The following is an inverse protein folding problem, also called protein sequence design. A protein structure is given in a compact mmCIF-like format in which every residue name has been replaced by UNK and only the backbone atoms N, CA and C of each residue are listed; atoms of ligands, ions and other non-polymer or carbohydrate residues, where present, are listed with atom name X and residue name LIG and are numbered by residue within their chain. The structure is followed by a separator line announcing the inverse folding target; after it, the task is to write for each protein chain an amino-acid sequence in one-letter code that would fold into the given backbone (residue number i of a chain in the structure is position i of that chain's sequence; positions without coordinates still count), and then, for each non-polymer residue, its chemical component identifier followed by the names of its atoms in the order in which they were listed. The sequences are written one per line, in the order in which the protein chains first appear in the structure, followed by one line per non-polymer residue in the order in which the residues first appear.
data_IF_622732960435
#
_entry.id   IF_622732960435
#
_cell.length_a   1.000
_cell.length_b   1.000
_cell.length_c   1.000
_cell.angle_alpha   90.00
_cell.angle_beta   90.00
_cell.angle_gamma   90.00
#
_symmetry.space_group_name_H-M   'P 1'
#
loop_
_entity.id
_entity.type
_entity.pdbx_description
1 polymer ?
#
# COMPACT_ATOMS: atom_id res chain seq x y z
N UNK A 1 -37.33 -84.45 -13.46
CA UNK A 1 -37.28 -83.52 -12.49
C UNK A 1 -36.25 -82.31 -12.23
N UNK A 2 -35.55 -81.75 -13.28
CA UNK A 2 -34.65 -80.84 -12.88
C UNK A 2 -35.31 -79.64 -12.77
N UNK A 3 -34.34 -79.01 -11.62
CA UNK A 3 -34.37 -77.41 -10.86
C UNK A 3 -33.24 -76.53 -11.50
N UNK A 4 -33.78 -75.51 -12.22
CA UNK A 4 -32.39 -74.95 -12.61
C UNK A 4 -32.10 -73.71 -11.88
N UNK A 5 -31.21 -73.69 -11.48
CA UNK A 5 -31.07 -72.72 -10.44
C UNK A 5 -30.71 -71.32 -11.43
N UNK A 6 -31.04 -70.14 -11.20
CA UNK A 6 -30.88 -69.22 -11.87
C UNK A 6 -29.57 -68.59 -10.83
N UNK A 7 -28.87 -67.86 -11.55
CA UNK A 7 -27.35 -67.07 -11.10
C UNK A 7 -27.74 -65.82 -10.86
N UNK A 8 -28.26 -64.83 -10.10
CA UNK A 8 -28.29 -63.37 -9.79
C UNK A 8 -26.69 -62.91 -10.09
N UNK A 9 -26.12 -62.58 -10.90
CA UNK A 9 -25.25 -61.56 -10.74
C UNK A 9 -25.12 -60.04 -10.74
N UNK A 10 -25.33 -59.91 -9.10
CA UNK A 10 -25.33 -58.27 -9.08
C UNK A 10 -23.78 -57.51 -9.72
N UNK A 11 -24.16 -56.94 -10.07
CA UNK A 11 -23.15 -55.72 -10.81
C UNK A 11 -22.94 -54.40 -10.17
N UNK A 12 -22.16 -54.51 -9.35
CA UNK A 12 -22.05 -52.92 -8.29
C UNK A 12 -21.42 -51.61 -9.28
N UNK A 13 -22.23 -50.72 -9.97
CA UNK A 13 -21.56 -49.67 -10.36
C UNK A 13 -20.39 -48.79 -8.81
N UNK A 14 -19.26 -49.55 -9.31
CA UNK A 14 -18.44 -48.25 -8.44
C UNK A 14 -19.05 -46.68 -9.05
N UNK A 15 -19.52 -45.69 -8.23
CA UNK A 15 -20.11 -44.48 -8.73
C UNK A 15 -18.42 -43.68 -7.70
N UNK A 16 -17.25 -43.84 -9.20
CA UNK A 16 -15.65 -42.94 -8.95
C UNK A 16 -16.52 -41.62 -8.50
N UNK A 17 -16.59 -40.93 -7.73
CA UNK A 17 -16.97 -39.72 -7.08
C UNK A 17 -15.75 -38.61 -7.82
N UNK A 18 -15.97 -37.94 -9.06
CA UNK A 18 -14.73 -37.07 -9.66
C UNK A 18 -14.54 -35.85 -8.53
N UNK A 19 -13.79 -36.47 -7.59
CA UNK A 19 -13.63 -34.69 -7.09
C UNK A 19 -13.82 -33.64 -7.98
N UNK A 20 -14.64 -32.60 -7.95
CA UNK A 20 -14.10 -31.83 -8.71
C UNK A 20 -13.47 -30.68 -7.88
N UNK A 21 -11.84 -30.75 -8.59
CA UNK A 21 -10.76 -29.92 -8.09
C UNK A 21 -11.13 -28.41 -8.17
N UNK A 22 -11.52 -28.00 -6.99
CA UNK A 22 -11.60 -26.19 -6.74
C UNK A 22 -10.71 -25.61 -7.45
N UNK A 23 -11.22 -24.71 -8.63
CA UNK A 23 -9.66 -24.12 -9.35
C UNK A 23 -9.78 -23.48 -8.24
N UNK A 24 -7.86 -22.89 -7.97
CA UNK A 24 -7.58 -22.31 -6.75
C UNK A 24 -8.28 -21.01 -6.91
N UNK A 25 -8.28 -20.20 -5.68
CA UNK A 25 -8.80 -19.06 -6.25
C UNK A 25 -8.28 -18.22 -6.52
N UNK A 26 -8.41 -16.75 -7.61
CA UNK A 26 -7.47 -16.72 -8.66
C UNK A 26 -7.68 -14.69 -7.73
N UNK A 27 -6.56 -14.58 -6.82
CA UNK A 27 -6.57 -13.34 -6.42
C UNK A 27 -6.26 -12.96 -7.28
N UNK A 28 -6.85 -11.02 -7.21
CA UNK A 28 -6.93 -10.21 -7.55
C UNK A 28 -7.05 -8.40 -7.12
N UNK A 29 -6.48 -7.60 -7.37
CA UNK A 29 -6.47 -6.29 -6.98
C UNK A 29 -7.89 -5.50 -7.30
N UNK A 30 -8.81 -4.96 -6.94
CA UNK A 30 -9.95 -4.11 -7.95
C UNK A 30 -9.29 -3.32 -9.10
N UNK A 31 -9.73 -3.18 -10.11
CA UNK A 31 -9.83 -3.03 -10.84
C UNK A 31 -9.84 -1.21 -10.58
N UNK A 32 -8.67 -0.61 -11.15
CA UNK A 32 -8.71 1.16 -11.04
C UNK A 32 -9.77 1.34 -11.82
N UNK A 33 -10.67 3.22 -10.51
CA UNK A 33 -11.70 3.93 -11.47
C UNK A 33 -11.15 4.85 -12.44
N UNK A 34 -10.10 5.35 -12.85
CA UNK A 34 -9.65 6.02 -13.41
C UNK A 34 -9.31 5.97 -14.72
N UNK A 35 -9.21 6.62 -15.66
CA UNK A 35 -9.53 6.15 -17.16
C UNK A 35 -7.93 6.03 -17.93
N UNK A 36 -6.72 6.35 -17.25
CA UNK A 36 -5.83 6.16 -17.69
C UNK A 36 -5.31 4.59 -17.38
N UNK A 37 -4.70 3.60 -18.53
CA UNK A 37 -4.03 2.74 -18.64
C UNK A 37 -2.79 3.40 -17.61
N UNK A 38 -2.57 1.80 -16.52
CA UNK A 38 -1.10 1.85 -15.72
C UNK A 38 0.14 1.54 -15.98
N UNK A 39 1.16 2.56 -16.11
CA UNK A 39 2.45 1.78 -16.58
C UNK A 39 3.37 1.60 -14.99
N UNK A 40 4.33 0.61 -15.11
CA UNK A 40 4.94 0.43 -13.95
C UNK A 40 6.50 0.45 -14.14
N UNK A 41 7.09 0.95 -13.29
CA UNK A 41 8.78 0.83 -13.83
C UNK A 41 9.58 0.57 -11.83
N UNK A 42 10.80 -0.05 -12.04
CA UNK A 42 10.94 -0.05 -10.45
C UNK A 42 12.86 0.08 -10.67
N UNK A 43 13.15 0.74 -9.48
CA UNK A 43 14.40 0.99 -9.55
C UNK A 43 15.14 0.44 -8.36
N UNK A 44 15.88 -0.27 -7.99
CA UNK A 44 17.33 0.10 -6.83
C UNK A 44 17.79 1.17 -6.69
N UNK A 45 18.02 1.86 -5.36
CA UNK A 45 18.29 3.53 -5.32
C UNK A 45 19.24 2.28 -3.77
N UNK A 46 21.02 2.98 -3.73
CA UNK A 46 21.71 3.19 -2.99
C UNK A 46 22.22 4.38 -2.92
N UNK A 47 22.05 4.36 -1.27
CA UNK A 47 22.23 6.22 -1.03
C UNK A 47 23.68 5.38 -0.17
N UNK A 48 24.71 5.67 -0.96
CA UNK A 48 26.44 6.08 -0.41
C UNK A 48 26.39 6.81 0.45
N UNK A 49 25.61 8.09 1.10
CA UNK A 49 25.74 9.31 1.83
C UNK A 49 25.30 8.83 3.34
N UNK A 50 24.67 7.26 3.62
CA UNK A 50 24.63 7.22 4.40
C UNK A 50 24.67 5.52 4.83
N UNK A 51 24.78 5.09 6.06
CA UNK A 51 24.99 3.78 6.62
C UNK A 51 23.58 3.37 6.67
N UNK A 52 22.99 1.92 6.59
CA UNK A 52 22.13 1.15 6.77
C UNK A 52 21.76 1.38 7.93
N UNK A 53 20.25 1.95 8.53
CA UNK A 53 20.26 1.95 10.36
C UNK A 53 19.95 0.92 10.63
N UNK A 54 20.30 -0.51 10.55
CA UNK A 54 20.28 -1.52 11.09
C UNK A 54 21.14 -2.67 10.65
N UNK A 55 21.77 -2.00 9.53
CA UNK A 55 23.63 -2.83 9.30
C UNK A 55 24.12 -1.89 8.88
N UNK A 56 24.71 -1.44 10.08
CA UNK A 56 25.66 -0.10 9.66
C UNK A 56 27.01 -0.75 9.00
N UNK A 57 27.28 -1.93 8.36
CA UNK A 57 28.20 -2.23 7.42
C UNK A 57 27.89 -1.92 6.05
N UNK A 58 26.84 -1.75 5.97
CA UNK A 58 26.06 -1.63 4.19
C UNK A 58 25.65 -0.14 4.26
N UNK A 59 25.63 -0.03 3.10
CA UNK A 59 25.12 1.39 2.18
C UNK A 59 23.53 1.41 2.51
N UNK A 60 22.86 2.34 2.83
CA UNK A 60 21.53 2.44 2.78
C UNK A 60 20.96 2.36 0.88
N UNK A 61 19.91 0.88 1.36
CA UNK A 61 19.42 0.53 -0.30
C UNK A 61 17.87 0.60 -0.33
N UNK A 62 17.48 0.65 -1.20
CA UNK A 62 15.74 0.50 -1.53
C UNK A 62 15.29 0.10 -2.59
N UNK A 63 14.40 -0.58 -2.67
CA UNK A 63 13.32 -0.66 -3.99
C UNK A 63 12.61 0.14 -3.97
N UNK A 64 11.88 0.75 -5.20
CA UNK A 64 10.89 1.78 -5.29
C UNK A 64 10.09 1.36 -6.64
N UNK A 65 9.16 1.33 -6.65
CA UNK A 65 8.03 1.53 -7.60
C UNK A 65 7.47 1.92 -8.10
N UNK A 66 7.76 2.73 -9.06
CA UNK A 66 6.64 3.73 -9.58
C UNK A 66 5.79 3.38 -10.28
N UNK A 67 4.28 3.92 -10.73
CA UNK A 67 3.12 4.02 -10.94
C UNK A 67 2.74 5.15 -11.53
N UNK A 68 2.25 5.08 -12.51
CA UNK A 68 2.19 6.11 -14.02
C UNK A 68 1.10 6.04 -14.27
N UNK A 69 0.39 7.27 -15.26
CA UNK A 69 -0.53 7.12 -16.58
C UNK A 69 0.09 6.46 -17.64
N UNK A 70 -0.19 5.54 -18.49
CA UNK A 70 0.28 5.10 -19.60
C UNK A 70 -0.59 5.77 -20.73
N UNK A 71 0.06 5.79 -21.82
CA UNK A 71 -1.28 6.38 -23.15
C UNK A 71 -1.27 5.11 -23.40
N UNK A 72 -0.82 3.56 -23.43
CA UNK A 72 -1.32 2.21 -23.69
C UNK A 72 -1.36 1.17 -22.79
N UNK A 73 -2.39 0.09 -23.05
CA UNK A 73 -1.59 -0.81 -22.07
C UNK A 73 -0.22 -1.29 -22.23
N UNK A 74 0.37 -1.72 -21.24
CA UNK A 74 1.84 -2.37 -22.26
C UNK A 74 1.37 -3.90 -22.23
N UNK A 75 2.08 -4.94 -22.58
CA UNK A 75 2.25 -6.12 -23.01
C UNK A 75 2.48 -7.07 -21.89
N UNK A 76 3.18 -7.03 -20.54
CA UNK A 76 3.95 -7.58 -19.49
C UNK A 76 3.16 -7.16 -18.71
N UNK A 77 2.20 -7.69 -17.65
CA UNK A 77 1.27 -7.23 -16.43
C UNK A 77 2.38 -7.28 -15.50
N UNK A 78 2.54 -6.05 -14.35
CA UNK A 78 3.17 -6.00 -13.38
C UNK A 78 3.14 -7.44 -12.59
N UNK A 79 4.30 -8.12 -11.75
CA UNK A 79 3.59 -8.73 -10.88
C UNK A 79 3.66 -8.50 -9.69
N UNK A 80 3.07 -8.85 -8.20
CA UNK A 80 2.58 -8.48 -7.35
C UNK A 80 3.73 -8.64 -6.80
N UNK A 81 4.01 -9.86 -6.67
CA UNK A 81 5.11 -10.21 -5.34
C UNK A 81 6.33 -11.23 -6.54
N UNK A 82 7.80 -10.81 -5.93
CA UNK A 82 8.26 -11.72 -5.99
C UNK A 82 8.06 -13.46 -5.99
N UNK A 83 8.48 -14.20 -6.29
CA UNK A 83 8.81 -15.85 -5.75
C UNK A 83 8.83 -16.03 -4.25
N UNK A 84 10.61 -15.26 -3.53
CA UNK A 84 10.64 -15.02 -2.08
C UNK A 84 9.63 -14.39 -1.42
N UNK A 85 9.17 -13.32 -1.97
CA UNK A 85 8.72 -12.42 -1.33
C UNK A 85 7.67 -13.00 -1.12
N UNK A 86 6.56 -13.26 -2.11
CA UNK A 86 5.54 -14.38 -1.72
C UNK A 86 5.74 -15.62 -0.61
N UNK A 87 6.44 -16.72 -0.64
CA UNK A 87 7.14 -17.69 0.20
C UNK A 87 6.97 -16.82 2.10
N UNK A 88 7.59 -15.55 2.51
CA UNK A 88 7.98 -15.17 3.05
C UNK A 88 6.84 -14.47 3.70
N UNK A 89 5.77 -14.46 2.55
CA UNK A 89 4.88 -13.59 3.28
C UNK A 89 3.99 -14.45 4.17
N UNK A 90 3.59 -15.26 2.97
CA UNK A 90 2.78 -16.35 3.32
C UNK A 90 2.95 -17.25 4.42
N UNK A 91 4.61 -17.31 4.56
CA UNK A 91 4.87 -18.20 6.00
C UNK A 91 4.45 -17.14 7.47
N UNK A 92 4.66 -16.12 6.58
CA UNK A 92 4.19 -15.01 8.27
C UNK A 92 2.68 -15.22 8.40
N UNK A 93 1.91 -15.03 7.73
CA UNK A 93 0.44 -15.37 7.51
C UNK A 93 0.01 -16.59 8.37
N UNK A 94 0.83 -17.96 8.09
CA UNK A 94 0.59 -19.06 9.18
C UNK A 94 -0.20 -20.04 8.19
N UNK A 95 -1.10 -19.81 7.31
CA UNK A 95 -2.33 -20.32 7.35
C UNK A 95 -1.71 -21.28 5.89
N UNK A 96 -1.47 -22.96 6.35
CA UNK A 96 -1.31 -23.50 5.35
C UNK A 96 -1.75 -23.84 3.83
N UNK A 97 -2.97 -23.35 4.27
CA UNK A 97 -3.79 -23.65 3.31
C UNK A 97 -3.47 -23.10 1.92
N UNK A 98 -2.46 -21.78 2.15
CA UNK A 98 -2.31 -20.94 1.10
C UNK A 98 -1.02 -21.39 0.36
N UNK A 99 -1.24 -21.38 -0.77
CA UNK A 99 0.32 -21.63 -1.53
C UNK A 99 1.37 -20.92 -1.08
N UNK A 100 2.52 -20.71 -1.14
CA UNK A 100 3.40 -20.58 -0.53
C UNK A 100 4.00 -19.36 -2.01
N UNK A 101 3.58 -19.64 -3.28
CA UNK A 101 3.49 -18.94 -4.49
C UNK A 101 2.26 -18.11 -4.63
N UNK A 102 1.39 -18.13 -4.02
CA UNK A 102 0.18 -17.53 -4.62
C UNK A 102 -0.25 -15.92 -4.34
N UNK A 103 1.01 -15.43 -3.84
CA UNK A 103 0.75 -13.62 -3.82
C UNK A 103 1.84 -13.22 -5.35
N UNK A 104 2.24 -14.18 -5.85
CA UNK A 104 2.92 -14.30 -7.20
C UNK A 104 1.91 -14.36 -8.61
N UNK A 105 0.88 -14.77 -8.33
CA UNK A 105 -0.50 -15.12 -9.52
C UNK A 105 -1.37 -14.25 -9.07
N UNK A 106 -1.40 -12.83 -7.92
CA UNK A 106 -2.33 -11.66 -7.85
C UNK A 106 -2.19 -10.97 -8.81
N UNK A 107 -3.66 -10.74 -9.42
CA UNK A 107 -3.52 -9.68 -10.95
C UNK A 107 -3.66 -8.69 -10.22
N UNK A 108 -2.83 -7.99 -10.99
CA UNK A 108 -2.87 -6.53 -11.16
C UNK A 108 -3.59 -5.59 -12.43
N UNK A 109 -3.50 -4.41 -12.53
CA UNK A 109 -3.96 -3.97 -13.27
C UNK A 109 -3.12 -2.75 -14.49
N UNK A 110 -1.78 -2.99 -13.83
CA UNK A 110 -0.78 -1.95 -14.18
C UNK A 110 0.17 -2.86 -15.13
N UNK A 111 0.67 -2.28 -15.99
CA UNK A 111 1.67 -3.34 -16.83
C UNK A 111 3.15 -2.78 -16.93
N UNK A 112 4.45 -3.61 -17.05
CA UNK A 112 5.98 -2.74 -17.14
C UNK A 112 6.16 -2.51 -18.35
N UNK A 113 6.99 -1.28 -17.76
CA UNK A 113 7.88 -0.08 -18.42
C UNK A 113 6.50 0.25 -19.80
N UNK A 114 5.07 0.22 -19.30
CA UNK A 114 4.33 0.65 -20.32
C UNK A 114 4.82 2.43 -20.90
N UNK A 115 4.66 3.19 -21.95
CA UNK A 115 4.51 4.34 -22.05
C UNK A 115 4.11 5.28 -21.23
N UNK A 116 5.02 6.42 -20.66
CA UNK A 116 4.26 6.61 -19.65
C UNK A 116 3.10 8.70 -20.79
N UNK A 117 2.10 8.97 -20.18
CA UNK A 117 1.68 10.30 -20.54
C UNK A 117 2.69 11.07 -20.73
N UNK A 118 2.06 11.86 -21.58
CA UNK A 118 3.30 13.06 -21.74
C UNK A 118 2.81 14.72 -20.91
N UNK A 119 2.59 14.76 -20.18
CA UNK A 119 2.33 15.94 -19.42
C UNK A 119 2.85 15.94 -17.77
N UNK A 120 2.84 17.15 -17.50
CA UNK A 120 3.11 17.17 -15.97
C UNK A 120 2.37 16.62 -14.83
N UNK A 121 2.69 15.40 -14.16
CA UNK A 121 1.92 15.04 -13.09
C UNK A 121 2.21 15.05 -11.95
N UNK A 122 1.12 15.81 -11.05
CA UNK A 122 2.20 15.22 -9.76
C UNK A 122 2.12 14.27 -8.98
N UNK A 123 3.44 14.01 -7.82
CA UNK A 123 3.75 12.79 -7.76
C UNK A 123 3.41 12.81 -6.51
N UNK A 124 2.99 11.43 -5.58
CA UNK A 124 2.77 10.87 -4.66
C UNK A 124 3.50 9.97 -3.68
N UNK A 125 4.26 10.06 -3.01
CA UNK A 125 4.96 8.55 -2.26
C UNK A 125 4.58 8.04 -1.31
N UNK A 126 4.35 7.17 -1.73
CA UNK A 126 3.55 6.13 -0.46
C UNK A 126 4.55 5.11 0.00
N UNK A 127 4.48 5.11 1.29
CA UNK A 127 5.27 4.16 2.52
C UNK A 127 4.78 3.23 3.30
N UNK A 128 4.89 1.71 3.42
CA UNK A 128 4.27 0.80 3.86
C UNK A 128 3.89 0.76 5.29
N UNK A 129 3.05 -0.35 5.71
CA UNK A 129 3.46 -0.41 7.10
C UNK A 129 4.74 -1.07 7.47
N UNK A 130 5.02 -1.57 9.01
CA UNK A 130 5.86 -1.88 9.33
C UNK A 130 5.93 -3.25 8.71
N UNK A 131 7.02 -4.13 8.26
CA UNK A 131 6.95 -5.56 7.89
C UNK A 131 6.21 -6.00 6.17
N UNK A 132 5.68 -4.96 5.94
CA UNK A 132 4.69 -4.88 4.70
C UNK A 132 5.77 -4.17 3.52
N UNK A 133 5.60 -5.23 2.77
CA UNK A 133 6.14 -5.05 1.13
C UNK A 133 5.52 -3.97 0.32
N UNK A 134 6.34 -2.57 -0.32
CA UNK A 134 5.39 -1.93 -0.81
C UNK A 134 4.40 -2.25 -1.73
N UNK A 135 4.47 -3.17 -2.38
CA UNK A 135 3.17 -3.97 -3.28
C UNK A 135 2.00 -3.78 -2.15
N UNK A 136 1.79 -4.03 -0.76
CA UNK A 136 0.63 -3.93 -0.53
C UNK A 136 -0.03 -3.01 -0.47
N UNK A 137 0.45 -1.83 -1.29
CA UNK A 137 -0.48 -0.53 -1.59
C UNK A 137 -0.83 -0.26 -2.96
N UNK A 138 -0.69 -1.68 -3.35
CA UNK A 138 -0.65 -1.21 -5.02
C UNK A 138 -2.03 -0.93 -5.63
N UNK A 139 -2.86 -1.59 -4.92
CA UNK A 139 -4.63 -0.66 -5.48
C UNK A 139 -4.57 0.66 -5.23
N UNK A 140 -3.98 1.15 -3.89
CA UNK A 140 -3.96 2.65 -4.08
C UNK A 140 -2.98 3.03 -5.39
N UNK A 141 -2.04 2.57 -5.57
CA UNK A 141 -0.89 3.02 -6.40
C UNK A 141 -1.30 2.97 -7.75
N UNK A 142 -2.38 2.28 -8.05
CA UNK A 142 -3.20 1.65 -9.28
C UNK A 142 -4.55 3.03 -10.16
N UNK A 143 -5.11 2.74 -8.40
CA UNK A 143 -6.26 3.73 -8.56
C UNK A 143 -5.79 5.31 -8.91
N UNK A 144 -4.72 6.13 -8.16
CA UNK A 144 -4.03 7.18 -8.21
C UNK A 144 -3.18 7.62 -9.69
N UNK A 145 -2.58 6.27 -9.75
CA UNK A 145 -1.84 6.38 -11.37
C UNK A 145 -2.87 6.39 -12.50
N UNK A 146 -4.15 5.93 -12.28
CA UNK A 146 -5.10 5.82 -13.66
C UNK A 146 -5.66 7.12 -13.62
N UNK A 147 -5.58 8.02 -12.18
CA UNK A 147 -6.53 8.82 -12.29
C UNK A 147 -5.47 10.65 -12.45
N UNK A 148 -4.12 9.93 -13.18
CA UNK A 148 -3.28 10.87 -12.97
C UNK A 148 -2.39 11.41 -12.58
N UNK A 149 -2.21 10.97 -11.11
CA UNK A 149 -1.12 11.26 -10.43
C UNK A 149 0.74 9.78 -10.67
N UNK A 150 1.83 10.44 -10.77
CA UNK A 150 3.12 9.47 -10.65
C UNK A 150 2.97 8.94 -9.07
N UNK A 151 3.12 7.97 -8.80
CA UNK A 151 2.86 7.13 -7.67
C UNK A 151 4.39 6.89 -7.34
N UNK A 152 5.04 6.79 -5.64
CA UNK A 152 6.35 6.43 -5.70
C UNK A 152 6.43 4.93 -4.75
N UNK A 153 6.24 3.85 -4.15
CA UNK A 153 5.84 3.38 -3.37
C UNK A 153 7.61 2.99 -3.22
N UNK A 154 7.75 3.20 -2.04
CA UNK A 154 9.22 3.11 -1.03
C UNK A 154 8.90 1.57 -0.36
N UNK A 155 10.08 0.61 -0.89
CA UNK A 155 10.61 -0.69 -0.33
C UNK A 155 11.77 0.08 0.76
N UNK A 156 11.04 0.00 2.32
CA UNK A 156 12.25 0.13 3.13
C UNK A 156 13.18 -1.57 3.53
N UNK A 157 14.45 -1.21 2.90
CA UNK A 157 15.14 -2.13 3.31
C UNK A 157 15.20 -2.64 5.24
N UNK A 158 15.32 -3.69 4.88
CA UNK A 158 15.70 -4.26 6.47
C UNK A 158 14.15 -4.25 7.23
N UNK A 159 13.11 -3.63 6.85
CA UNK A 159 12.07 -2.67 7.85
C UNK A 159 10.48 -3.72 7.03
N UNK A 160 10.86 -4.80 6.06
CA UNK A 160 9.97 -5.65 5.68
C UNK A 160 10.19 -6.56 5.57
N UNK A 161 9.01 -8.36 5.34
CA UNK A 161 9.35 -9.36 5.87
C UNK A 161 10.11 -9.68 4.62
N UNK A 162 9.97 -8.87 3.89
CA UNK A 162 11.07 -9.28 2.00
C UNK A 162 11.31 -8.76 1.46
N UNK A 163 12.52 -8.39 0.54
CA UNK A 163 12.33 -7.04 -0.48
C UNK A 163 13.63 -7.90 -1.12
N UNK A 164 13.07 -8.31 -2.06
CA UNK A 164 14.20 -9.09 -3.05
C UNK A 164 14.82 -7.75 -4.39
N UNK A 165 15.89 -8.15 -4.71
CA UNK A 165 16.94 -6.82 -5.27
C UNK A 165 17.04 -7.33 -6.49
N UNK A 166 17.19 -6.69 -7.70
CA UNK A 166 17.56 -6.95 -9.34
C UNK A 166 18.79 -8.54 -9.30
N UNK A 167 19.21 -8.47 -8.44
CA UNK A 167 20.52 -9.28 -8.77
C UNK A 167 20.38 -10.93 -8.11
N UNK A 168 18.82 -10.81 -7.51
CA UNK A 168 18.21 -11.66 -7.06
C UNK A 168 18.04 -11.86 -5.51
N UNK A 169 19.03 -11.38 -4.67
CA UNK A 169 19.18 -11.73 -3.28
C UNK A 169 18.02 -10.79 -2.75
N UNK A 170 17.48 -11.13 -1.20
CA UNK A 170 16.37 -10.72 -0.47
C UNK A 170 16.55 -10.89 0.69
N UNK A 171 16.16 -9.29 0.94
CA UNK A 171 16.59 -9.34 2.63
C UNK A 171 15.65 -9.43 3.67
N UNK A 172 15.34 -9.49 4.63
CA UNK A 172 14.76 -9.72 5.76
C UNK A 172 14.46 -8.47 6.55
N UNK A 173 13.13 -8.79 7.37
CA UNK A 173 13.19 -7.60 8.58
C UNK A 173 14.51 -7.65 9.88
N UNK A 174 15.33 -6.74 9.24
CA UNK A 174 16.04 -6.73 11.42
C UNK A 174 15.49 -5.71 12.02
N UNK A 175 15.11 -4.83 11.68
CA UNK A 175 14.46 -3.92 12.04
C UNK A 175 13.42 -4.19 13.41
N UNK A 176 12.94 -5.69 12.88
CA UNK A 176 11.84 -6.61 13.92
C UNK A 176 12.66 -6.74 15.24
N UNK A 177 13.66 -7.43 15.38
CA UNK A 177 14.35 -7.24 16.57
C UNK A 177 14.16 -5.96 17.15
N UNK A 178 14.88 -5.02 16.52
CA UNK A 178 15.38 -3.91 17.25
C UNK A 178 14.04 -3.07 18.14
N UNK A 179 13.19 -3.13 17.14
CA UNK A 179 11.50 -2.42 17.86
C UNK A 179 12.04 -1.02 18.16
N UNK A 180 12.76 0.05 17.63
CA UNK A 180 13.00 1.30 17.49
C UNK A 180 12.51 2.14 16.51
N UNK A 181 11.15 2.54 17.49
CA UNK A 181 10.11 3.08 16.24
C UNK A 181 10.58 4.46 15.80
N UNK A 182 11.40 5.34 16.63
CA UNK A 182 11.87 6.32 17.06
C UNK A 182 12.68 6.48 15.22
N UNK A 183 14.25 5.72 15.21
CA UNK A 183 14.84 5.88 14.88
C UNK A 183 14.16 5.11 13.32
N UNK A 184 12.87 3.91 13.20
CA UNK A 184 12.40 4.10 12.14
C UNK A 184 12.21 5.05 11.35
N UNK A 185 11.00 5.63 12.26
CA UNK A 185 10.13 6.80 11.65
C UNK A 185 11.04 8.25 11.21
N UNK A 186 12.69 7.92 11.59
CA UNK A 186 13.64 9.07 11.02
C UNK A 186 14.34 8.84 9.63
N UNK A 187 14.66 7.26 9.97
CA UNK A 187 15.49 6.35 9.03
C UNK A 187 14.08 6.52 7.51
N UNK A 188 12.74 6.02 7.36
CA UNK A 188 11.97 6.48 6.59
C UNK A 188 12.06 8.16 6.02
N UNK A 189 11.95 9.04 6.90
CA UNK A 189 12.12 10.32 6.25
C UNK A 189 13.23 10.58 5.61
N UNK A 190 14.20 10.00 6.06
CA UNK A 190 15.24 10.77 5.10
C UNK A 190 15.77 9.88 4.15
N UNK A 191 14.90 8.22 4.13
CA UNK A 191 14.85 7.76 2.68
C UNK A 191 13.58 8.12 1.37
N UNK A 192 12.61 8.94 2.32
CA UNK A 192 11.62 9.70 1.15
C UNK A 192 12.38 11.29 0.57
N UNK A 193 13.48 11.81 1.63
CA UNK A 193 13.86 12.83 1.04
C UNK A 193 15.05 12.30 -0.38
N UNK A 194 15.65 11.63 -0.08
CA UNK A 194 16.23 10.85 -1.32
C UNK A 194 15.76 10.21 -2.60
N UNK A 195 15.00 9.80 -2.04
CA UNK A 195 13.94 9.01 -3.35
C UNK A 195 13.37 10.43 -4.27
N UNK A 196 13.20 11.82 -3.88
CA UNK A 196 12.68 12.89 -3.92
C UNK A 196 13.70 13.40 -5.10
N UNK A 197 14.89 13.27 -4.23
CA UNK A 197 16.08 14.17 -5.04
C UNK A 197 16.55 12.81 -6.08
N UNK A 198 16.10 11.75 -6.32
CA UNK A 198 16.55 10.68 -7.46
C UNK A 198 15.54 10.71 -8.24
N UNK A 199 14.28 11.16 -7.87
CA UNK A 199 13.10 10.94 -9.05
C UNK A 199 13.02 12.80 -9.49
N UNK A 200 13.01 13.99 -8.64
CA UNK A 200 12.51 15.30 -9.30
C UNK A 200 14.22 15.99 -9.17
N UNK A 201 15.06 15.53 -8.26
CA UNK A 201 16.45 16.80 -8.48
C UNK A 201 17.15 17.22 -10.10
N UNK A 202 17.86 17.18 -10.15
CA UNK A 202 18.52 18.11 -11.63
C UNK A 202 18.25 16.73 -12.66
N UNK A 203 18.73 15.29 -12.25
CA UNK A 203 19.16 14.58 -12.98
C UNK A 203 18.29 13.29 -12.62
N UNK A 204 16.66 13.41 -13.21
CA UNK A 204 15.85 12.44 -12.51
C UNK A 204 16.57 10.90 -12.96
N UNK A 205 16.31 9.74 -12.41
CA UNK A 205 16.65 8.74 -12.73
C UNK A 205 15.99 8.03 -13.84
N UNK A 206 14.54 8.22 -14.00
CA UNK A 206 13.30 7.90 -14.58
C UNK A 206 13.62 8.88 -15.70
N UNK A 207 13.60 7.89 -17.37
CA UNK A 207 13.38 8.91 -18.00
C UNK A 207 11.94 9.92 -18.54
N UNK A 208 10.92 9.35 -17.70
CA UNK A 208 9.99 10.43 -17.35
C UNK A 208 9.91 11.04 -16.05
N UNK A 209 11.11 11.19 -15.51
CA UNK A 209 11.38 12.52 -14.37
C UNK A 209 10.79 13.70 -14.63
N UNK A 210 10.88 14.38 -15.91
CA UNK A 210 10.83 15.80 -16.41
C UNK A 210 9.07 15.48 -16.27
N UNK A 211 8.34 14.50 -16.62
CA UNK A 211 6.76 15.00 -16.21
C UNK A 211 6.37 14.89 -15.16
N UNK A 212 6.92 15.29 -14.33
CA UNK A 212 6.78 14.88 -12.46
C UNK A 212 7.02 16.49 -12.35
N UNK A 213 5.50 17.06 -12.06
CA UNK A 213 5.78 17.85 -11.09
C UNK A 213 6.28 18.16 -9.59
N UNK A 214 7.78 18.73 -9.77
CA UNK A 214 8.42 19.43 -8.58
C UNK A 214 7.70 19.95 -7.68
N UNK A 215 6.61 20.88 -8.04
CA UNK A 215 5.97 21.46 -6.81
C UNK A 215 4.86 21.03 -6.05
N UNK A 216 4.24 19.71 -7.01
CA UNK A 216 3.03 19.14 -6.40
C UNK A 216 3.12 17.60 -5.95
N UNK A 217 3.96 17.14 -4.83
CA UNK A 217 4.43 16.06 -4.22
C UNK A 217 3.44 16.13 -3.08
N UNK A 218 2.68 14.82 -2.72
CA UNK A 218 2.40 14.47 -1.68
C UNK A 218 3.36 12.92 -1.00
N UNK A 219 2.50 12.77 0.23
CA UNK A 219 3.42 11.87 0.81
C UNK A 219 2.22 11.13 1.68
N UNK A 220 2.14 9.79 1.69
CA UNK A 220 0.46 8.70 1.95
C UNK A 220 1.48 7.37 2.62
N UNK A 221 1.29 7.30 3.75
CA UNK A 221 1.55 6.11 4.65
C UNK A 221 0.64 5.42 5.31
N UNK A 222 0.89 4.63 5.21
CA UNK A 222 0.34 3.36 6.68
C UNK A 222 0.60 2.99 7.27
N UNK A 223 0.22 2.93 8.40
CA UNK A 223 0.94 2.31 9.96
C UNK A 223 2.05 3.48 10.36
N UNK A 224 3.57 2.30 10.68
CA UNK A 224 4.26 3.25 10.53
C UNK A 224 5.14 3.81 9.90
N UNK A 225 4.44 3.51 7.97
CA UNK A 225 4.79 4.72 7.20
C UNK A 225 4.02 6.15 7.24
N UNK A 226 3.37 5.85 8.13
CA UNK A 226 1.72 6.88 8.38
C UNK A 226 2.68 7.82 9.35
N UNK A 227 3.05 7.40 9.99
CA UNK A 227 3.95 7.72 11.68
C UNK A 227 4.99 8.79 11.20
N UNK A 228 5.55 7.98 9.81
CA UNK A 228 6.60 9.37 8.92
C UNK A 228 6.86 10.34 8.09
N UNK A 229 4.96 10.21 8.05
CA UNK A 229 4.53 11.09 6.87
C UNK A 229 4.88 13.01 7.61
N UNK A 230 4.45 12.41 8.69
CA UNK A 230 5.14 13.99 9.37
C UNK A 230 6.22 14.41 9.31
N UNK A 231 6.90 13.58 9.94
CA UNK A 231 8.32 13.62 9.99
C UNK A 231 8.95 13.98 8.91
N UNK A 232 8.62 13.19 7.77
CA UNK A 232 9.11 14.00 6.37
C UNK A 232 9.04 14.79 5.82
N UNK A 233 7.56 15.39 5.67
CA UNK A 233 6.67 16.81 5.41
C UNK A 233 8.01 17.90 6.22
N UNK A 234 8.24 17.71 7.49
CA UNK A 234 9.04 19.00 8.38
C UNK A 234 10.49 18.59 7.40
N UNK A 235 11.23 17.48 7.47
CA UNK A 235 12.35 17.73 7.04
C UNK A 235 12.67 17.96 5.37
N UNK A 236 11.40 17.81 4.81
CA UNK A 236 11.24 18.39 3.34
C UNK A 236 10.20 18.91 2.64
N UNK A 237 10.37 19.83 2.25
CA UNK A 237 9.34 20.79 2.21
C UNK A 237 8.76 20.82 0.65
N UNK A 238 9.60 20.12 0.08
CA UNK A 238 8.84 19.73 -1.26
C UNK A 238 7.44 19.03 -0.89
N UNK A 239 7.07 18.31 -0.02
CA UNK A 239 5.97 17.47 0.16
C UNK A 239 5.20 18.54 0.30
N UNK A 240 3.99 18.76 -0.34
CA UNK A 240 3.33 19.56 -0.23
C UNK A 240 1.73 19.50 1.12
N UNK A 241 1.59 18.77 0.70
CA UNK A 241 0.43 17.39 1.44
C UNK A 241 0.97 16.24 2.11
N UNK A 242 0.32 15.76 2.97
CA UNK A 242 0.40 14.31 3.98
C UNK A 242 -1.00 13.71 4.38
N UNK A 243 -1.20 12.29 4.15
CA UNK A 243 -1.64 11.28 5.41
C UNK A 243 -0.94 10.67 6.05
N UNK A 244 -1.57 10.29 7.09
CA UNK A 244 -1.63 9.36 7.85
C UNK A 244 -2.53 8.46 7.88
N UNK A 245 -2.10 6.84 7.57
CA UNK A 245 -3.13 5.91 7.45
C UNK A 245 -3.06 5.08 8.69
N UNK A 246 -3.80 5.63 9.58
CA UNK A 246 -3.88 4.17 10.87
C UNK A 246 -2.46 4.44 11.73
N UNK A 247 -1.31 5.51 11.47
CA UNK A 247 -0.26 5.17 12.38
C UNK A 247 -0.39 6.14 13.78
N UNK A 248 0.77 5.49 14.60
CA UNK A 248 0.99 6.83 15.76
C UNK A 248 1.73 7.56 15.45
N UNK A 249 2.05 8.66 16.15
CA UNK A 249 2.99 10.01 16.03
C UNK A 249 3.76 9.43 16.97
N UNK A 250 5.31 9.52 16.50
CA UNK A 250 6.33 8.95 17.63
C UNK A 250 7.42 10.68 17.68
N UNK A 251 7.19 11.29 17.26
CA UNK A 251 7.84 12.40 17.07
C UNK A 251 7.23 14.03 17.18
N UNK A 252 7.35 14.80 17.97
CA UNK A 252 6.92 15.83 17.47
C UNK A 252 6.21 16.68 15.96
N UNK A 253 4.79 17.49 15.79
CA UNK A 253 4.80 17.56 14.67
C UNK A 253 4.46 19.35 14.46
N UNK A 254 5.20 19.73 15.90
CA UNK A 254 5.08 21.33 15.94
C UNK A 254 5.95 22.04 14.50
N UNK A 255 5.00 22.76 13.66
CA UNK A 255 5.40 23.59 12.70
C UNK A 255 5.17 23.05 11.35
N UNK A 256 4.31 21.73 11.58
CA UNK A 256 3.87 21.41 10.58
C UNK A 256 2.26 22.10 9.98
N UNK A 257 2.62 23.20 8.87
CA UNK A 257 1.93 24.12 8.33
C UNK A 257 0.91 24.09 6.62
N UNK A 258 1.52 22.82 6.55
CA UNK A 258 0.88 22.13 5.62
C UNK A 258 -0.44 21.08 5.55
N UNK A 259 -1.53 21.00 4.14
CA UNK A 259 -2.47 20.52 4.66
C UNK A 259 -2.30 18.67 4.67
N UNK A 260 -3.10 18.10 6.07
CA UNK A 260 -2.60 17.03 6.64
C UNK A 260 -4.11 16.22 6.95
N UNK A 261 -4.00 14.88 6.42
CA UNK A 261 -4.78 13.80 6.50
C UNK A 261 -4.70 12.94 7.54
N UNK A 262 -5.66 13.02 8.72
CA UNK A 262 -5.65 12.05 9.84
C UNK A 262 -6.88 10.84 9.72
N UNK A 263 -6.33 9.85 8.52
CA UNK A 263 -7.28 9.31 8.37
C UNK A 263 -7.04 7.37 8.68
N UNK A 264 -7.97 7.27 10.24
CA UNK A 264 -7.70 5.93 10.90
C UNK A 264 -8.67 4.60 10.79
N UNK A 265 -8.70 3.91 12.03
CA UNK A 265 -9.52 2.75 12.52
C UNK A 265 -10.34 3.42 13.70
N UNK A 266 -11.19 3.11 14.14
CA UNK A 266 -12.23 3.55 15.23
C UNK A 266 -10.92 3.79 17.01
N UNK A 267 -9.48 2.76 16.69
CA UNK A 267 -8.93 3.75 17.79
C UNK A 267 -8.47 4.61 18.11
N UNK A 268 -8.31 5.48 16.84
CA UNK A 268 -7.99 6.65 16.92
C UNK A 268 -8.66 7.62 16.88
N UNK A 269 -10.34 7.48 17.42
CA UNK A 269 -11.03 8.38 17.89
C UNK A 269 -10.64 9.72 18.88
N UNK A 270 -11.11 10.72 18.83
CA UNK A 270 -10.53 11.56 19.83
C UNK A 270 -10.87 10.97 21.40
N UNK A 271 -9.80 12.23 22.21
CA UNK A 271 -9.95 11.13 23.72
C UNK A 271 -10.04 9.78 23.83
N UNK A 272 -9.33 9.17 22.69
CA UNK A 272 -9.12 7.61 23.01
C UNK A 272 -7.57 7.44 23.90
N UNK A 273 -8.08 6.29 24.89
CA UNK A 273 -6.91 6.27 25.71
C UNK A 273 -6.08 5.25 24.71
N UNK A 274 -6.06 4.56 23.98
CA UNK A 274 -5.29 3.24 23.36
C UNK A 274 -3.88 4.30 23.00
N UNK A 275 -4.65 5.59 22.46
CA UNK A 275 -3.53 6.34 21.39
C UNK A 275 -3.83 7.92 21.28
N UNK A 276 -3.10 8.37 22.35
CA UNK A 276 -3.40 10.05 22.43
C UNK A 276 -2.64 10.67 21.52
N UNK A 277 -1.46 9.99 20.81
CA UNK A 277 -0.79 10.84 19.92
C UNK A 277 -1.27 11.64 19.20
N UNK A 278 -2.17 11.36 18.15
CA UNK A 278 -3.27 11.90 17.44
C UNK A 278 -4.18 13.24 18.06
N UNK A 279 -4.41 13.08 19.03
CA UNK A 279 -4.82 14.63 19.88
C UNK A 279 -4.25 15.84 20.08
N UNK A 280 -2.54 15.25 20.68
CA UNK A 280 -1.59 15.99 20.71
C UNK A 280 -1.27 16.60 18.91
N UNK A 281 -1.43 15.74 17.93
CA UNK A 281 -0.63 16.16 17.23
C UNK A 281 -1.53 16.98 16.12
N UNK A 282 -2.64 16.36 16.50
CA UNK A 282 -3.93 18.05 16.42
C UNK A 282 -3.80 19.28 16.78
N UNK A 283 -3.70 19.29 18.01
CA UNK A 283 -3.42 20.69 18.01
C UNK A 283 -2.15 21.11 17.60
N UNK A 284 -1.07 20.52 17.53
CA UNK A 284 0.02 21.14 16.87
C UNK A 284 0.32 21.70 15.85
N UNK A 285 -0.89 21.08 15.26
CA UNK A 285 -0.92 20.92 13.57
C UNK A 285 -1.49 22.68 13.18
N UNK A 286 -1.08 23.22 12.02
CA UNK A 286 -1.47 24.99 12.24
C UNK A 286 -2.23 25.26 10.73
N UNK A 287 -1.82 24.25 9.12
CA UNK A 287 -2.56 24.18 8.39
C UNK A 287 -3.92 23.50 8.20
N UNK A 288 -4.47 23.30 7.07
CA UNK A 288 -5.61 22.52 6.99
C UNK A 288 -5.38 21.21 7.41
N UNK A 289 -6.41 20.49 8.11
CA UNK A 289 -5.94 19.52 8.51
C UNK A 289 -7.66 18.99 8.92
N UNK A 290 -7.93 17.30 8.13
CA UNK A 290 -9.13 16.73 8.54
C UNK A 290 -8.18 15.23 9.95
N UNK A 291 -9.62 14.85 10.23
CA UNK A 291 -9.56 14.24 11.36
C UNK A 291 -10.70 13.11 10.82
N UNK A 292 -10.60 11.96 10.38
CA UNK A 292 -11.69 10.89 9.80
C UNK A 292 -11.15 9.48 10.60
N UNK A 293 -12.32 9.02 10.96
CA UNK A 293 -12.04 7.70 11.11
C UNK A 293 -13.36 6.86 10.57
N UNK A 294 -13.31 5.42 9.78
CA UNK A 294 -14.12 4.75 9.49
C UNK A 294 -14.73 3.47 10.43
N UNK A 295 -15.97 3.69 10.98
CA UNK A 295 -16.77 2.80 11.67
C UNK A 295 -16.32 1.29 11.18
N UNK A 296 -16.15 0.18 11.88
CA UNK A 296 -16.33 -1.09 11.78
C UNK A 296 -14.53 -1.63 10.72
N UNK A 297 -13.91 -0.10 10.19
CA UNK A 297 -12.65 -0.27 10.22
C UNK A 297 -11.45 -0.79 11.09
N UNK A 298 -10.61 -1.70 9.99
CA UNK A 298 -9.32 -1.59 11.19
C UNK A 298 -8.76 -1.56 10.48
N UNK A 299 -7.37 -1.77 11.15
CA UNK A 299 -5.90 -1.23 10.98
C UNK A 299 -5.16 -1.86 9.72
N UNK A 300 -5.59 -3.14 8.58
CA UNK A 300 -4.88 -3.24 7.54
C UNK A 300 -6.32 -3.04 6.77
N UNK A 301 -7.03 -2.14 6.58
CA UNK A 301 -8.36 -1.91 5.36
C UNK A 301 -7.42 -0.71 4.87
N UNK A 302 -6.76 -0.33 4.76
CA UNK A 302 -5.53 0.32 4.11
C UNK A 302 -4.52 0.27 3.22
N UNK A 303 -4.90 -1.20 3.11
CA UNK A 303 -4.14 -2.00 2.11
C UNK A 303 -4.62 -3.01 1.08
N UNK A 304 -3.81 -4.02 0.65
CA UNK A 304 -4.44 -5.04 -0.13
C UNK A 304 -5.05 -6.21 0.27
N UNK A 305 -4.27 -6.34 2.02
CA UNK A 305 -4.07 -7.69 2.17
C UNK A 305 -5.50 -8.24 2.76
N UNK A 306 -6.61 -7.17 3.47
CA UNK A 306 -7.50 -8.13 3.72
C UNK A 306 -8.63 -8.48 2.66
N UNK A 307 -8.34 -7.63 1.38
CA UNK A 307 -8.90 -8.38 0.15
C UNK A 307 -8.45 -9.68 0.16
N UNK A 308 -7.39 -9.88 -0.14
CA UNK A 308 -6.28 -10.89 -0.55
C UNK A 308 -6.52 -12.34 0.45
N UNK A 309 -6.61 -11.99 1.54
CA UNK A 309 -7.05 -12.98 2.49
C UNK A 309 -8.49 -13.33 2.40
N UNK A 310 -9.55 -11.92 2.33
CA UNK A 310 -10.87 -12.92 1.99
C UNK A 310 -10.86 -13.59 0.27
N UNK A 311 -10.52 -13.68 -0.47
CA UNK A 311 -10.30 -14.21 -1.91
C UNK A 311 -9.51 -15.58 -1.28
N UNK A 312 -8.34 -15.79 -0.53
CA UNK A 312 -7.71 -16.63 -0.08
C UNK A 312 -8.44 -17.80 0.69
N UNK A 313 -9.55 -17.34 1.21
CA UNK A 313 -10.16 -18.10 2.22
C UNK A 313 -9.62 -18.07 3.22
N UNK A 314 -9.06 -17.08 3.45
CA UNK A 314 -8.34 -17.08 4.89
C UNK A 314 -8.87 -16.35 5.96
N UNK A 315 -9.19 -16.65 7.09
CA UNK A 315 -10.00 -15.70 7.99
C UNK A 315 -9.53 -14.49 8.55
N UNK A 316 -10.10 -13.51 8.84
CA UNK A 316 -9.51 -12.67 9.53
C UNK A 316 -10.60 -11.94 10.84
N UNK A 317 -10.12 -12.91 11.82
CA UNK A 317 -11.17 -12.57 13.13
C UNK A 317 -11.61 -11.07 13.43
N UNK A 318 -12.79 -10.62 13.51
CA UNK A 318 -13.08 -9.21 14.03
C UNK A 318 -13.44 -8.69 13.01
N UNK A 319 -12.84 -9.02 11.67
CA UNK A 319 -13.17 -8.07 10.70
C UNK A 319 -14.90 -7.74 10.31
N UNK A 320 -15.49 -6.51 10.29
CA UNK A 320 -16.62 -6.34 10.06
C UNK A 320 -16.75 -5.55 8.72
N UNK A 321 -15.89 -4.72 8.63
CA UNK A 321 -15.93 -3.71 7.11
C UNK A 321 -15.65 -5.28 6.07
N UNK A 322 -16.62 -4.99 5.13
CA UNK A 322 -15.96 -5.47 3.78
C UNK A 322 -14.97 -4.62 3.17
N UNK A 323 -13.76 -5.88 2.84
CA UNK A 323 -12.36 -5.45 2.51
C UNK A 323 -12.65 -4.85 0.81
N UNK A 324 -13.20 -4.67 0.30
CA UNK A 324 -13.63 -4.12 -0.69
C UNK A 324 -14.04 -2.99 -0.99
N UNK A 325 -14.89 -2.76 0.18
CA UNK A 325 -15.35 -1.31 0.96
C UNK A 325 -14.67 -0.85 1.25
N UNK A 326 -13.40 -1.29 2.25
CA UNK A 326 -12.66 -0.85 2.51
C UNK A 326 -11.63 0.24 1.86
N UNK A 327 -11.14 -0.65 0.88
CA UNK A 327 -10.17 -0.27 -0.05
C UNK A 327 -11.09 1.38 -1.07
N UNK A 328 -12.29 1.02 -1.09
CA UNK A 328 -13.28 2.15 -1.94
C UNK A 328 -13.15 3.61 -1.35
N UNK A 329 -13.46 3.08 -0.05
CA UNK A 329 -13.50 4.67 0.89
C UNK A 329 -11.93 5.05 1.16
N UNK A 330 -10.90 4.63 1.32
CA UNK A 330 -9.68 4.56 1.00
C UNK A 330 -9.04 5.49 0.03
N UNK A 331 -9.66 5.21 -0.94
CA UNK A 331 -9.21 5.24 -2.12
C UNK A 331 -10.11 6.60 -2.45
N UNK A 332 -11.41 7.10 -2.40
CA UNK A 332 -12.38 8.13 -2.49
C UNK A 332 -11.51 9.15 -1.96
N UNK A 333 -11.23 8.89 -0.43
CA UNK A 333 -11.16 10.41 0.55
C UNK A 333 -9.60 10.67 0.35
N UNK A 334 -8.82 9.67 -0.22
CA UNK A 334 -7.14 9.85 -0.55
C UNK A 334 -7.37 10.65 -2.04
N UNK A 335 -7.93 10.10 -2.88
CA UNK A 335 -8.44 10.95 -4.17
C UNK A 335 -8.61 12.27 -3.80
N UNK A 336 -9.43 12.57 -3.24
CA UNK A 336 -10.00 13.62 -2.53
C UNK A 336 -9.46 14.82 -2.38
N UNK A 337 -8.73 14.23 -1.60
CA UNK A 337 -7.45 14.28 -0.75
C UNK A 337 -6.15 15.10 -1.48
N UNK A 338 -5.82 14.38 -2.20
CA UNK A 338 -4.54 15.07 -3.56
C UNK A 338 -5.12 15.77 -4.61
N UNK A 339 -6.39 15.55 -4.87
CA UNK A 339 -7.20 16.86 -5.65
C UNK A 339 -7.59 17.72 -5.17
N UNK A 340 -7.48 18.32 -4.00
CA UNK A 340 -7.93 19.63 -3.52
C UNK A 340 -6.41 19.76 -3.03
N UNK A 341 -5.31 19.47 -2.72
CA UNK A 341 -4.40 20.19 -2.09
C UNK A 341 -3.33 19.96 -3.31
N UNK A 342 -3.41 19.18 -4.34
CA UNK A 342 -2.41 19.35 -5.00
C UNK A 342 -2.61 19.68 -6.46
N UNK A 343 -4.38 19.65 -7.20
CA UNK A 343 -4.62 19.62 -8.59
C UNK A 343 -4.87 21.57 -7.83
N UNK A 344 -5.60 21.89 -6.45
CA UNK A 344 -6.54 23.23 -6.28
C UNK A 344 -8.02 22.80 -6.96
N UNK A 345 -8.76 21.42 -6.74
CA UNK A 345 -9.88 21.29 -7.28
C UNK A 345 -10.83 20.94 -5.65
N UNK A 346 -11.48 22.10 -5.47
CA UNK A 346 -12.27 21.56 -4.25
C UNK A 346 -13.41 20.22 -4.15
N UNK A 347 -13.02 19.95 -3.13
CA UNK A 347 -13.72 18.38 -2.98
C UNK A 347 -14.70 18.64 -1.70
N UNK A 348 -15.68 18.32 -2.30
CA UNK A 348 -17.16 18.38 -0.97
C UNK A 348 -17.00 17.23 -0.19
N UNK A 349 -16.38 16.13 -0.51
CA UNK A 349 -16.20 14.55 0.02
C UNK A 349 -15.38 15.09 1.49
N UNK A 350 -14.52 16.10 1.65
CA UNK A 350 -13.69 16.72 2.66
C UNK A 350 -14.12 17.44 3.77
N UNK A 351 -14.87 18.15 3.41
CA UNK A 351 -16.54 19.26 3.87
C UNK A 351 -16.91 18.62 5.57
N UNK A 352 -17.46 17.19 5.29
CA UNK A 352 -18.37 16.73 6.02
C UNK A 352 -18.08 15.53 5.81
N UNK A 353 -19.87 14.42 6.55
CA UNK A 353 -20.12 13.24 6.28
C UNK A 353 -20.91 13.30 4.81
N UNK A 354 -20.64 12.05 4.31
CA UNK A 354 -21.32 11.94 3.18
C UNK A 354 -22.56 10.73 3.19
N UNK A 355 -23.61 10.93 2.57
CA UNK A 355 -24.61 9.98 2.39
C UNK A 355 -23.99 8.53 1.58
N UNK A 356 -23.11 8.49 0.83
CA UNK A 356 -22.37 7.70 -0.01
C UNK A 356 -21.16 6.79 0.87
N UNK A 357 -20.36 7.47 1.92
CA UNK A 357 -19.65 6.50 2.69
C UNK A 357 -20.01 6.98 4.38
N UNK A 358 -21.16 6.74 4.92
CA UNK A 358 -22.34 6.86 6.12
C UNK A 358 -20.60 6.52 7.41
N UNK A 359 -20.33 5.35 6.75
CA UNK A 359 -18.98 4.54 7.70
C UNK A 359 -18.48 5.59 7.93
N UNK A 360 -17.42 6.90 7.41
CA UNK A 360 -16.73 8.19 7.90
C UNK A 360 -17.21 8.91 8.55
N UNK A 361 -16.28 8.75 9.70
CA UNK A 361 -16.79 9.92 10.71
C UNK A 361 -15.95 10.97 10.37
N UNK A 362 -16.50 12.20 10.72
CA UNK A 362 -15.75 13.35 11.12
C UNK A 362 -15.10 14.12 12.60
N UNK A 363 -14.31 14.60 12.31
CA UNK A 363 -13.62 14.58 13.98
C UNK A 363 -12.64 16.01 13.76
N UNK A 364 -13.40 17.31 14.87
CA UNK A 364 -12.70 18.60 15.31
C UNK A 364 -13.57 19.50 14.45
#
# INVERSE_FOLDING_TARGET
MRLRVIAIVAAMLAVVGAGTAQAAPRLALPRPGGVSPVGTTAFHFTDTSRADPWVPSQRREMMVTLWYPAQYPGWRPTQYLTQRESELMVKELGDKSVPEDALTKVRTHSTVDALPQFRRMPLVVLSPGFTLPRATLSSLAEELASRGYVVAGIGHNYESTAITFPDGHTTECVACVAKDWVKLVQARAADVSFVLDRLVGRNPVWGGGRLIDARRIAMIGHSIGGASTAPAMLADRRIRAGAMLDGMYYLPVTGLDRPFLQFGAPVHEPGGTVDPSWDSAWREMTGWKRWITVNDGEHSMFTDQLLLCQQAGVPVPGLKIDPLRAIRVSEAYLTAFLDEHLRGMPQRLLDGPSPRYPEVRFWG
#
